data_IF_397610846940
#
_entry.id   IF_397610846940
#
_cell.length_a   1.000
_cell.length_b   1.000
_cell.length_c   1.000
_cell.angle_alpha   90.00
_cell.angle_beta   90.00
_cell.angle_gamma   90.00
#
_symmetry.space_group_name_H-M   'P 1'
#
loop_
_entity.id
_entity.type
_entity.pdbx_description
1 polymer ?
#
# COMPACT_ATOMS: atom_id res chain seq x y z
N UNK A 1 0.70 -2.25 -18.93
CA UNK A 1 1.59 -1.58 -19.81
C UNK A 1 3.13 -1.35 -19.38
N UNK A 2 3.47 -0.95 -18.62
CA UNK A 2 4.79 -0.90 -18.29
C UNK A 2 5.56 -2.02 -18.03
N UNK A 3 4.82 -3.02 -17.43
CA UNK A 3 5.36 -4.89 -17.72
C UNK A 3 5.22 -5.13 -18.76
N UNK A 4 4.17 -5.16 -20.01
CA UNK A 4 4.02 -5.52 -20.85
C UNK A 4 5.45 -5.11 -21.90
N UNK A 5 5.61 -3.97 -21.61
CA UNK A 5 7.03 -3.48 -22.55
C UNK A 5 8.47 -4.19 -21.99
N UNK A 6 7.83 -4.92 -20.67
CA UNK A 6 9.42 -4.99 -20.37
C UNK A 6 9.90 -6.23 -20.52
N UNK A 7 7.74 -7.31 -20.43
CA UNK A 7 7.86 -8.45 -20.83
C UNK A 7 8.14 -8.79 -22.59
N UNK A 8 8.17 -8.29 -23.44
CA UNK A 8 7.83 -7.74 -24.58
C UNK A 8 9.89 -7.89 -25.09
N UNK A 9 10.45 -7.02 -24.29
CA UNK A 9 11.83 -6.85 -24.41
C UNK A 9 12.89 -8.28 -23.96
N UNK A 10 12.15 -9.32 -23.14
CA UNK A 10 13.01 -9.96 -22.56
C UNK A 10 13.50 -9.99 -20.81
N UNK A 11 12.67 -8.73 -20.57
CA UNK A 11 13.33 -8.43 -18.84
C UNK A 11 12.26 -9.43 -18.00
N UNK A 12 13.41 -9.15 -16.92
CA UNK A 12 13.00 -10.68 -15.99
C UNK A 12 12.56 -10.15 -14.86
N UNK A 13 11.31 -9.98 -13.52
CA UNK A 13 11.60 -10.17 -12.49
C UNK A 13 11.01 -11.18 -11.45
N UNK A 14 11.05 -11.23 -10.39
CA UNK A 14 10.68 -11.89 -9.52
C UNK A 14 8.81 -11.73 -8.98
N UNK A 15 9.31 -10.27 -8.29
CA UNK A 15 8.28 -9.68 -7.58
C UNK A 15 8.05 -8.39 -8.02
N UNK A 16 6.90 -7.92 -8.33
CA UNK A 16 6.55 -6.53 -8.82
C UNK A 16 6.18 -5.64 -7.53
N UNK A 17 6.64 -4.85 -7.12
CA UNK A 17 6.30 -3.70 -6.37
C UNK A 17 5.02 -2.72 -6.69
N UNK A 18 4.12 -2.31 -6.22
CA UNK A 18 3.44 -1.23 -6.14
C UNK A 18 3.18 -0.50 -4.77
N UNK A 19 2.59 0.94 -5.21
CA UNK A 19 2.73 2.16 -4.16
C UNK A 19 1.42 2.44 -3.96
N UNK A 20 0.72 2.86 -2.90
CA UNK A 20 -0.55 3.15 -2.85
C UNK A 20 -0.56 4.41 -2.09
N UNK A 21 -1.24 5.23 -2.42
CA UNK A 21 -1.39 6.69 -1.18
C UNK A 21 -2.83 7.51 -1.60
N UNK A 22 -3.41 6.82 -1.56
CA UNK A 22 -5.15 7.66 -1.44
C UNK A 22 -5.32 8.58 -0.41
N UNK A 23 -6.50 9.25 -0.32
CA UNK A 23 -7.19 10.59 0.32
C UNK A 23 -7.82 9.80 0.72
N UNK A 24 -8.95 10.33 2.16
CA UNK A 24 -9.96 9.99 2.78
C UNK A 24 -11.18 9.23 2.23
N UNK A 25 -11.35 10.30 1.02
CA UNK A 25 -12.65 10.40 0.37
C UNK A 25 -12.51 9.15 -1.03
N UNK A 26 -11.03 8.67 -1.00
CA UNK A 26 -10.28 7.96 -2.59
C UNK A 26 -10.30 6.31 -1.73
N UNK A 27 -10.28 6.25 -0.92
CA UNK A 27 -9.29 4.77 -0.35
C UNK A 27 -10.19 3.67 -0.32
N UNK A 28 -11.54 3.50 -0.91
CA UNK A 28 -12.53 2.27 -1.01
C UNK A 28 -12.27 1.87 -2.54
N UNK A 29 -12.52 2.75 -3.54
CA UNK A 29 -12.07 2.98 -4.46
C UNK A 29 -10.62 2.33 -5.13
N UNK A 30 -10.13 3.10 -4.50
CA UNK A 30 -8.34 3.00 -4.60
C UNK A 30 -7.93 1.04 -4.25
N UNK A 31 -8.57 0.80 -2.98
CA UNK A 31 -8.15 -0.44 -2.87
C UNK A 31 -8.87 -1.55 -3.49
N UNK A 32 -10.52 -0.90 -4.10
CA UNK A 32 -11.24 -2.55 -5.19
C UNK A 32 -10.41 -2.32 -6.12
N UNK A 33 -10.03 -0.88 -6.53
CA UNK A 33 -8.70 -1.17 -7.70
C UNK A 33 -7.79 -1.31 -7.80
N UNK A 34 -6.71 -1.22 -7.01
CA UNK A 34 -5.50 -2.10 -6.13
C UNK A 34 -5.75 -3.63 -6.58
N UNK A 35 -6.56 -4.31 -5.85
CA UNK A 35 -6.65 -5.34 -6.06
C UNK A 35 -7.16 -6.12 -7.25
N UNK A 36 -7.81 -5.62 -7.57
CA UNK A 36 -7.88 -5.78 -9.22
C UNK A 36 -6.91 -5.75 -9.99
N UNK A 37 -5.85 -4.67 -10.42
CA UNK A 37 -4.55 -5.21 -10.70
C UNK A 37 -3.96 -5.48 -10.34
N UNK A 38 -3.67 -6.15 -8.72
CA UNK A 38 -3.05 -7.00 -8.59
C UNK A 38 -2.99 -8.56 -8.87
N UNK A 39 -4.44 -9.02 -9.07
CA UNK A 39 -5.12 -9.91 -9.56
C UNK A 39 -4.93 -10.17 -11.57
N UNK A 40 -4.95 -9.22 -12.01
CA UNK A 40 -4.47 -8.90 -13.16
C UNK A 40 -2.82 -9.20 -13.30
N UNK A 41 -2.27 -8.33 -12.48
CA UNK A 41 -0.76 -8.51 -12.97
C UNK A 41 -0.36 -10.31 -12.12
N UNK A 42 -1.03 -10.67 -11.66
CA UNK A 42 -0.85 -12.12 -11.22
C UNK A 42 -0.98 -12.63 -12.35
N UNK A 43 -2.21 -12.64 -13.00
CA UNK A 43 -2.83 -13.48 -14.16
C UNK A 43 -1.79 -13.33 -15.63
N UNK A 44 -1.78 -11.88 -15.60
CA UNK A 44 -1.04 -11.97 -16.90
C UNK A 44 0.89 -12.03 -16.76
N UNK A 45 1.47 -12.29 -15.75
CA UNK A 45 2.42 -12.35 -15.70
C UNK A 45 3.48 -13.29 -14.44
N UNK A 46 2.55 -13.93 -13.43
CA UNK A 46 2.83 -15.00 -12.78
C UNK A 46 3.39 -14.53 -11.63
N UNK A 47 3.67 -13.73 -11.39
CA UNK A 47 4.63 -12.71 -10.93
C UNK A 47 4.07 -12.77 -9.02
N UNK A 48 4.99 -12.74 -8.11
CA UNK A 48 4.30 -12.53 -7.06
C UNK A 48 4.41 -10.67 -6.95
N UNK A 49 3.19 -10.32 -5.76
CA UNK A 49 2.77 -8.94 -5.76
C UNK A 49 3.64 -8.47 -4.64
N UNK A 50 4.15 -7.35 -3.97
CA UNK A 50 4.47 -6.24 -3.10
C UNK A 50 3.57 -5.28 -2.67
N UNK A 51 2.89 -4.37 -2.14
CA UNK A 51 2.42 -3.28 -1.58
C UNK A 51 3.94 -2.77 -0.94
N UNK A 52 4.44 -2.28 -1.59
CA UNK A 52 6.25 -1.77 -1.28
C UNK A 52 5.89 -0.71 -0.37
N UNK A 53 4.75 0.28 -0.92
CA UNK A 53 4.84 1.67 -0.29
C UNK A 53 2.96 1.63 0.02
N UNK A 54 2.83 2.31 1.23
CA UNK A 54 1.16 2.47 1.23
C UNK A 54 1.26 3.86 2.58
N UNK A 55 0.69 4.94 2.45
CA UNK A 55 0.36 5.76 3.50
C UNK A 55 -0.58 6.74 2.92
N UNK A 56 -1.23 7.67 4.16
CA UNK A 56 -1.99 8.71 3.93
C UNK A 56 -1.91 9.42 5.08
N UNK A 57 -2.61 10.58 4.87
CA UNK A 57 -2.18 12.27 5.89
C UNK A 57 -2.45 11.72 6.98
N UNK A 58 -1.61 12.38 8.25
CA UNK A 58 -1.28 11.59 9.87
C UNK A 58 -1.96 12.06 10.24
N UNK A 59 -2.67 13.46 9.71
CA UNK A 59 -3.87 14.00 11.02
C UNK A 59 -4.99 13.31 10.38
N UNK A 60 -5.20 12.37 9.78
CA UNK A 60 -6.52 11.59 9.66
C UNK A 60 -6.72 10.19 9.73
N UNK A 61 -5.58 9.55 10.81
CA UNK A 61 -5.46 8.43 11.14
C UNK A 61 -6.65 7.35 11.84
N UNK A 62 -7.61 7.85 11.54
CA UNK A 62 -8.94 6.94 11.30
C UNK A 62 -9.23 6.64 10.21
N UNK A 63 -9.13 7.49 8.85
CA UNK A 63 -9.29 6.99 7.72
C UNK A 63 -7.85 6.34 7.17
N UNK A 64 -7.08 6.72 7.70
CA UNK A 64 -5.39 5.30 7.07
C UNK A 64 -5.79 3.96 7.60
N UNK A 65 -6.40 4.22 9.41
CA UNK A 65 -6.50 2.71 9.83
C UNK A 65 -7.52 1.59 8.61
N UNK A 66 -8.78 2.40 8.52
CA UNK A 66 -9.67 2.07 7.93
C UNK A 66 -9.43 1.01 6.65
N UNK A 67 -8.40 1.96 5.96
CA UNK A 67 -7.85 2.28 3.98
C UNK A 67 -7.27 0.83 4.83
N UNK A 68 -5.86 0.56 5.75
CA UNK A 68 -5.28 -0.68 6.02
C UNK A 68 -6.27 -1.77 5.92
N UNK A 69 -6.30 -2.07 6.94
CA UNK A 69 -7.56 -2.47 7.34
C UNK A 69 -8.09 -3.57 6.41
N UNK A 70 -9.07 -2.56 5.25
CA UNK A 70 -9.83 -2.92 4.46
C UNK A 70 -8.97 -3.46 3.48
N UNK A 71 -7.85 -3.36 3.14
CA UNK A 71 -6.70 -3.52 2.18
C UNK A 71 -6.20 -5.03 2.47
N UNK A 72 -5.69 -4.97 3.98
CA UNK A 72 -5.25 -6.03 4.47
C UNK A 72 -6.52 -7.08 4.27
N UNK A 73 -7.39 -7.23 4.77
CA UNK A 73 -8.58 -8.02 4.50
C UNK A 73 -9.05 -8.35 3.36
N UNK A 74 -8.62 -7.50 1.90
CA UNK A 74 -8.89 -8.29 0.64
C UNK A 74 -7.52 -8.88 0.41
N UNK A 75 -6.37 -8.54 0.45
CA UNK A 75 -5.19 -9.10 0.35
C UNK A 75 -4.99 -10.75 0.54
N UNK A 76 -5.23 -10.67 1.86
CA UNK A 76 -4.32 -11.93 3.24
C UNK A 76 -4.73 -13.11 2.44
N UNK A 77 -5.93 -13.67 1.40
CA UNK A 77 -6.39 -14.75 0.61
C UNK A 77 -6.05 -14.74 -0.71
N UNK A 78 -5.08 -13.85 -1.14
CA UNK A 78 -4.24 -13.79 -2.63
C UNK A 78 -2.63 -14.76 -2.16
N UNK A 79 -2.94 -15.82 -2.47
CA UNK A 79 -1.35 -16.40 -1.77
C UNK A 79 -0.29 -15.74 -3.13
N UNK A 80 -0.58 -14.83 -4.28
CA UNK A 80 0.93 -14.25 -4.90
C UNK A 80 1.19 -12.50 -4.20
N UNK A 81 0.22 -12.37 -2.88
CA UNK A 81 0.34 -11.00 -2.38
C UNK A 81 0.89 -10.96 -1.29
N UNK A 82 1.90 -10.86 -1.43
CA UNK A 82 3.36 -11.32 -0.44
C UNK A 82 2.85 -10.20 0.74
N UNK A 83 2.25 -9.41 0.84
CA UNK A 83 2.35 -7.95 1.77
C UNK A 83 2.46 -6.53 1.40
N UNK A 84 2.23 -6.08 2.62
CA UNK A 84 2.30 -4.77 2.37
C UNK A 84 2.93 -3.62 3.72
N UNK A 85 3.53 -2.54 3.12
CA UNK A 85 4.87 -2.29 3.83
C UNK A 85 4.46 -0.57 3.92
N UNK A 86 4.37 -0.36 4.92
CA UNK A 86 4.01 1.45 5.46
C UNK A 86 5.21 2.06 5.19
N UNK A 87 5.17 3.10 4.49
CA UNK A 87 6.36 4.02 3.64
C UNK A 87 6.72 4.92 4.93
N UNK A 88 7.66 5.06 5.17
CA UNK A 88 8.54 6.19 6.68
C UNK A 88 7.08 6.86 7.56
N UNK A 89 6.48 5.25 8.09
CA UNK A 89 5.41 5.05 9.51
C UNK A 89 5.95 6.23 10.25
N UNK A 90 7.26 6.51 10.87
CA UNK A 90 7.97 7.56 12.18
C UNK A 90 8.04 8.64 11.07
N UNK A 91 7.88 9.11 10.11
CA UNK A 91 8.03 10.17 9.87
C UNK A 91 6.98 11.25 10.40
N UNK A 92 7.56 12.30 11.04
CA UNK A 92 6.41 13.46 11.54
C UNK A 92 7.08 14.75 12.04
N UNK A 93 6.35 15.85 12.38
CA UNK A 93 6.98 17.43 11.88
C UNK A 93 7.67 17.73 11.41
N UNK A 94 7.31 17.71 9.78
CA UNK A 94 7.92 18.66 8.95
C UNK A 94 9.16 17.72 8.23
N UNK A 95 9.06 16.37 8.87
CA UNK A 95 10.41 15.87 8.28
C UNK A 95 10.44 15.67 6.54
N UNK A 96 11.49 16.28 5.94
CA UNK A 96 11.18 16.70 4.74
C UNK A 96 9.91 17.14 3.90
N UNK A 97 9.08 17.33 5.06
CA UNK A 97 7.75 18.24 4.75
C UNK A 97 7.22 16.99 4.12
N UNK A 98 7.15 15.66 4.80
CA UNK A 98 6.49 14.67 4.49
C UNK A 98 4.91 14.10 5.35
N UNK A 99 4.06 14.18 5.02
CA UNK A 99 2.77 14.23 6.23
C UNK A 99 2.52 13.05 5.88
N UNK A 100 2.50 11.53 5.28
CA UNK A 100 1.82 10.62 5.27
C UNK A 100 2.36 9.63 6.34
N UNK A 101 2.73 10.11 7.33
CA UNK A 101 3.12 9.13 8.41
C UNK A 101 2.20 8.57 8.98
N UNK A 102 2.36 7.97 10.07
CA UNK A 102 1.77 7.13 11.01
C UNK A 102 2.16 7.32 12.48
N UNK A 103 2.92 8.26 12.68
CA UNK A 103 3.29 8.74 13.86
C UNK A 103 2.65 10.79 13.97
N UNK A 104 2.11 10.63 15.43
CA UNK A 104 1.32 12.20 15.14
C UNK A 104 2.61 13.53 15.27
N UNK A 105 2.80 14.73 15.63
CA UNK A 105 3.80 15.58 16.03
C UNK A 105 4.29 15.53 17.30
N UNK A 106 3.45 14.48 18.20
CA UNK A 106 4.94 14.47 19.28
C UNK A 106 5.25 13.20 19.14
N UNK A 107 5.29 12.71 18.11
CA UNK A 107 6.34 11.14 17.70
C UNK A 107 5.61 10.10 18.59
N UNK A 108 4.47 9.64 18.83
CA UNK A 108 3.82 8.65 19.19
C UNK A 108 3.04 7.98 17.65
N UNK A 109 2.80 6.85 17.84
CA UNK A 109 1.91 6.45 16.63
C UNK A 109 0.69 6.09 16.97
N UNK A 110 -0.28 6.22 16.25
CA UNK A 110 -1.50 7.17 15.75
C UNK A 110 -2.28 5.24 15.67
N UNK A 111 -3.40 5.31 15.82
CA UNK A 111 -4.50 4.56 15.61
C UNK A 111 -4.43 3.83 13.89
N UNK A 112 -3.47 4.35 13.23
CA UNK A 112 -3.59 3.68 11.67
C UNK A 112 -3.00 2.53 12.00
N UNK A 113 -1.55 2.27 12.64
CA UNK A 113 -0.92 1.21 12.81
C UNK A 113 -1.41 0.12 13.68
N UNK A 114 -3.05 0.31 14.22
CA UNK A 114 -4.22 -0.66 14.43
C UNK A 114 -4.30 -1.52 13.69
N UNK A 115 -4.13 -1.27 12.22
CA UNK A 115 -4.78 -2.35 11.68
C UNK A 115 -3.68 -3.24 11.03
N UNK A 116 -2.40 -3.53 11.73
CA UNK A 116 -1.14 -4.02 11.75
C UNK A 116 -1.12 -5.13 13.09
N UNK A 117 -2.27 -4.98 14.16
CA UNK A 117 -2.03 -5.89 15.32
C UNK A 117 -3.05 -6.84 15.32
N UNK A 118 -3.99 -7.20 13.69
CA UNK A 118 -4.53 -8.38 13.71
C UNK A 118 -4.70 -9.73 12.81
#
# INVERSE_FOLDING_TARGET
>A
WLFDGLKANGGKWDVIGMSLYPQADTWQTMNTQCVANIQDMISRYGSEIMLCEVGMPWDDAESCKNFLSDLLAKTKDIDQCLGIFYWEPQAYSGWNAYTLGAFDNTGKPTVALDAFKE
#
